data_IF_830490315254
#
_entry.id   IF_830490315254
#
_cell.length_a   1.000
_cell.length_b   1.000
_cell.length_c   1.000
_cell.angle_alpha   90.00
_cell.angle_beta   90.00
_cell.angle_gamma   90.00
#
_symmetry.space_group_name_H-M   'P 1'
#
loop_
_entity.id
_entity.type
_entity.pdbx_description
1 polymer ?
#
# COMPACT_ATOMS: atom_id res chain seq x y z
N UNK A 1 63.11 29.23 11.19
CA UNK A 1 62.70 28.66 9.59
C UNK A 1 62.21 26.99 9.93
N UNK A 2 61.13 26.70 10.05
CA UNK A 2 60.88 25.34 9.28
C UNK A 2 61.16 24.35 10.08
N UNK A 3 60.12 23.42 10.69
CA UNK A 3 59.87 22.24 9.88
C UNK A 3 58.45 21.49 11.12
N UNK A 4 57.29 21.88 10.67
CA UNK A 4 56.16 21.45 11.14
C UNK A 4 55.92 20.27 10.23
N UNK A 5 56.26 18.95 9.95
CA UNK A 5 56.27 17.64 9.11
C UNK A 5 55.05 16.46 9.85
N UNK A 6 55.10 16.96 11.48
CA UNK A 6 54.73 15.88 11.99
C UNK A 6 52.61 16.03 12.26
N UNK A 7 52.71 17.01 11.43
CA UNK A 7 50.67 17.61 11.98
C UNK A 7 50.19 17.97 10.38
N UNK A 8 50.48 16.63 9.50
CA UNK A 8 49.91 16.33 8.35
C UNK A 8 48.86 15.49 7.91
N UNK A 9 49.02 14.44 8.49
CA UNK A 9 48.75 12.40 8.36
C UNK A 9 47.67 12.17 8.62
N UNK A 10 47.10 13.13 10.03
CA UNK A 10 45.69 13.01 10.77
C UNK A 10 44.87 13.71 10.15
N UNK A 11 44.18 14.40 9.17
CA UNK A 11 42.78 14.59 8.45
C UNK A 11 42.67 14.11 7.42
N UNK A 12 42.58 12.55 6.93
CA UNK A 12 42.62 11.50 6.12
C UNK A 12 41.91 11.12 6.53
N UNK A 13 40.78 10.58 7.57
CA UNK A 13 39.78 9.56 7.69
C UNK A 13 38.54 9.92 8.11
N UNK A 14 37.96 11.04 7.79
CA UNK A 14 36.84 11.55 8.36
C UNK A 14 36.47 11.96 6.99
N UNK A 15 36.03 11.84 5.91
CA UNK A 15 35.12 11.91 4.26
C UNK A 15 34.36 10.41 4.18
N UNK A 16 34.39 9.05 5.07
CA UNK A 16 33.41 8.02 4.90
C UNK A 16 32.75 8.46 6.40
N UNK A 17 31.88 9.29 6.38
CA UNK A 17 30.76 9.89 6.58
C UNK A 17 29.79 9.02 5.72
N UNK A 18 29.08 7.65 5.98
CA UNK A 18 28.23 7.27 5.22
C UNK A 18 26.71 7.71 4.27
N UNK A 19 27.18 8.44 3.38
CA UNK A 19 25.93 8.04 2.58
C UNK A 19 24.87 7.13 3.03
N UNK A 20 23.99 7.81 4.56
CA UNK A 20 22.79 7.41 5.24
C UNK A 20 22.01 7.39 4.05
N UNK A 21 21.83 6.41 2.86
CA UNK A 21 20.55 6.98 1.84
C UNK A 21 19.33 6.43 2.91
N UNK A 22 18.98 7.39 3.04
CA UNK A 22 17.22 7.14 3.54
C UNK A 22 16.37 6.74 2.55
N UNK A 23 16.18 6.08 2.92
CA UNK A 23 14.40 5.43 1.68
C UNK A 23 13.75 6.60 1.63
N UNK A 24 13.48 7.12 0.75
CA UNK A 24 12.85 8.29 0.19
C UNK A 24 11.01 7.35 -0.10
N UNK A 25 10.00 8.05 0.60
CA UNK A 25 8.55 7.82 0.20
C UNK A 25 8.08 8.92 -0.90
N UNK A 26 7.05 7.75 -1.51
CA UNK A 26 5.85 8.95 -2.28
C UNK A 26 4.24 8.32 -1.62
N UNK A 27 3.83 8.86 -1.17
CA UNK A 27 2.22 8.09 -0.59
C UNK A 27 1.02 9.16 -1.27
N UNK A 28 -0.13 8.72 -1.36
CA UNK A 28 -0.96 8.99 -1.87
C UNK A 28 -2.58 8.60 -1.34
N UNK A 29 -3.35 9.25 -0.81
CA UNK A 29 -4.52 8.45 -0.73
C UNK A 29 -5.97 8.97 -1.21
N UNK A 30 -6.75 7.43 -1.55
CA UNK A 30 -7.94 8.01 -2.18
C UNK A 30 -9.11 7.49 -1.76
N UNK A 31 -9.99 8.25 -1.66
CA UNK A 31 -11.00 7.96 -0.69
C UNK A 31 -12.05 7.95 -2.03
N UNK A 32 -13.24 7.04 -1.49
CA UNK A 32 -14.48 6.57 -2.25
C UNK A 32 -15.49 6.43 -1.67
N UNK A 33 -16.86 6.99 -1.70
CA UNK A 33 -17.82 6.58 -1.01
C UNK A 33 -18.92 6.29 -2.11
N UNK A 34 -19.65 4.91 -1.80
CA UNK A 34 -20.92 4.37 -3.26
C UNK A 34 -22.13 4.51 -2.32
N UNK A 35 -23.15 4.60 -2.41
CA UNK A 35 -24.30 4.16 -2.10
C UNK A 35 -24.66 2.79 -2.25
N UNK A 36 -25.14 2.09 -1.08
CA UNK A 36 -25.10 0.71 -0.67
C UNK A 36 -26.84 0.09 -1.03
N UNK A 37 -27.41 -0.56 -1.47
CA UNK A 37 -28.37 -1.41 -1.47
C UNK A 37 -28.10 -2.41 -1.36
N UNK A 38 -29.11 -3.47 -1.10
CA UNK A 38 -28.92 -4.93 0.00
C UNK A 38 -28.81 -5.77 -1.63
N UNK A 39 -27.70 -6.28 -1.27
CA UNK A 39 -28.05 -7.64 -2.45
C UNK A 39 -26.56 -7.21 -3.38
N UNK A 40 -26.23 -5.96 -3.38
CA UNK A 40 -24.98 -5.53 -3.68
C UNK A 40 -23.94 -5.97 -3.64
N UNK A 41 -22.86 -6.32 -3.97
CA UNK A 41 -21.47 -7.51 -3.92
C UNK A 41 -20.51 -6.20 -3.81
N UNK A 42 -19.57 -6.46 -2.45
CA UNK A 42 -18.33 -5.91 -2.72
C UNK A 42 -16.91 -6.69 -2.95
N UNK A 43 -16.18 -6.12 -3.63
CA UNK A 43 -15.42 -7.26 -4.11
C UNK A 43 -13.75 -5.99 -4.19
N UNK A 44 -13.01 -6.31 -3.23
CA UNK A 44 -11.94 -5.84 -2.46
C UNK A 44 -10.58 -6.78 -3.06
N UNK A 45 -9.86 -6.39 -3.65
CA UNK A 45 -8.53 -7.07 -4.55
C UNK A 45 -7.50 -6.30 -4.20
N UNK A 46 -6.37 -6.64 -2.95
CA UNK A 46 -5.56 -6.31 -2.71
C UNK A 46 -4.01 -7.02 -2.97
N UNK A 47 -2.87 -6.43 -3.60
CA UNK A 47 -1.65 -7.17 -3.87
C UNK A 47 -0.86 -7.56 -2.51
N UNK A 48 -0.75 -6.40 -1.72
CA UNK A 48 0.64 -6.21 -0.82
C UNK A 48 -0.60 -4.75 0.78
N UNK A 49 0.09 -5.46 1.75
CA UNK A 49 -0.42 -4.37 2.60
C UNK A 49 -1.59 -5.02 3.16
N UNK A 50 -2.46 -3.81 3.98
CA UNK A 50 -3.66 -4.27 5.11
C UNK A 50 -4.59 -4.18 3.95
N UNK A 51 -5.96 -4.97 4.43
CA UNK A 51 -7.20 -4.98 5.03
C UNK A 51 -7.84 -4.62 6.03
N UNK A 52 -8.36 -3.68 6.26
CA UNK A 52 -9.08 -3.21 7.46
C UNK A 52 -10.39 -3.17 7.12
N UNK A 53 -11.24 -3.78 7.84
CA UNK A 53 -12.72 -3.71 7.82
C UNK A 53 -13.86 -3.41 9.10
N UNK A 54 -14.34 -2.22 8.99
CA UNK A 54 -14.92 -1.41 10.19
C UNK A 54 -16.74 -1.51 9.74
N UNK A 55 -17.56 -1.93 10.31
CA UNK A 55 -19.35 -1.50 10.17
C UNK A 55 -19.71 -0.30 10.42
N UNK A 56 -20.74 -0.26 9.74
CA UNK A 56 -21.24 1.52 10.54
C UNK A 56 -23.03 1.20 9.84
N UNK A 57 -23.75 1.80 10.24
CA UNK A 57 -25.36 2.46 10.13
C UNK A 57 -25.42 3.53 9.30
N UNK A 58 -25.13 2.82 8.33
CA UNK A 58 -25.42 3.94 6.54
C UNK A 58 -25.26 2.97 5.28
N UNK A 59 -26.49 3.29 4.39
CA UNK A 59 -26.21 2.92 3.18
C UNK A 59 -25.34 3.06 2.26
N UNK A 60 -24.19 3.24 2.35
CA UNK A 60 -23.19 3.16 1.96
C UNK A 60 -21.99 2.92 2.18
N UNK A 61 -21.30 2.28 0.61
CA UNK A 61 -19.56 1.62 1.09
C UNK A 61 -18.47 2.71 1.05
N UNK A 62 -17.98 2.95 2.00
CA UNK A 62 -16.37 3.82 2.25
C UNK A 62 -15.59 3.62 1.33
N UNK A 63 -14.50 3.18 0.27
CA UNK A 63 -13.00 2.81 0.53
C UNK A 63 -12.23 3.69 0.84
N UNK A 64 -11.12 3.57 1.52
CA UNK A 64 -10.42 4.34 2.05
C UNK A 64 -8.73 3.64 1.16
N UNK A 65 -8.14 3.94 0.64
CA UNK A 65 -6.67 3.47 -0.14
C UNK A 65 -5.81 4.20 -0.09
N UNK A 66 -4.55 4.08 1.00
CA UNK A 66 -3.08 4.28 1.51
C UNK A 66 -2.43 3.65 0.69
N UNK A 67 -1.57 4.73 -0.36
CA UNK A 67 -0.83 3.56 -1.35
C UNK A 67 1.05 4.55 -0.39
N UNK A 68 1.75 3.64 -0.26
CA UNK A 68 2.55 3.77 -0.11
C UNK A 68 3.81 3.35 -0.76
N UNK A 69 4.71 4.05 -1.53
CA UNK A 69 5.54 3.32 -2.35
C UNK A 69 7.07 4.13 -1.79
N UNK A 70 8.72 2.94 -1.63
CA UNK A 70 9.20 4.06 -0.93
C UNK A 70 11.05 3.70 -2.22
N UNK A 71 11.86 3.95 -2.14
CA UNK A 71 12.71 4.02 -2.94
C UNK A 71 13.68 4.25 -2.52
N UNK A 72 15.27 3.96 -2.48
CA UNK A 72 16.79 4.37 -2.58
C UNK A 72 16.93 6.40 -2.77
N UNK A 73 16.06 6.58 -3.69
CA UNK A 73 16.13 7.93 -3.97
C UNK A 73 14.88 8.43 -4.42
N UNK A 74 14.13 9.62 -4.80
CA UNK A 74 12.74 10.44 -4.79
C UNK A 74 12.52 9.67 -6.27
N UNK A 75 13.37 9.18 -7.43
CA UNK A 75 12.87 9.07 -8.97
C UNK A 75 12.71 7.61 -8.71
N UNK A 76 13.24 6.71 -7.66
CA UNK A 76 12.96 5.36 -7.47
C UNK A 76 11.65 5.25 -7.26
N UNK A 77 11.39 5.79 -5.88
CA UNK A 77 10.13 6.21 -5.12
C UNK A 77 8.85 6.33 -6.14
N UNK A 78 8.96 7.39 -6.80
CA UNK A 78 7.97 7.57 -8.06
C UNK A 78 8.12 6.71 -8.92
N UNK A 79 9.03 5.95 -9.43
CA UNK A 79 8.78 4.79 -10.47
C UNK A 79 8.15 3.52 -9.43
N UNK A 80 8.03 3.51 -8.61
CA UNK A 80 7.75 2.49 -7.88
C UNK A 80 6.02 2.51 -7.60
N UNK A 81 5.62 4.25 -7.08
CA UNK A 81 4.47 4.71 -7.04
C UNK A 81 3.93 4.48 -8.50
N UNK A 82 4.32 4.80 -9.41
CA UNK A 82 3.51 4.83 -11.21
C UNK A 82 2.75 3.23 -11.39
N UNK A 83 3.55 2.58 -10.87
CA UNK A 83 3.06 0.99 -11.40
C UNK A 83 2.27 0.64 -10.62
N UNK A 84 1.57 1.44 -9.13
CA UNK A 84 0.54 0.92 -9.06
C UNK A 84 -0.57 1.60 -9.31
N UNK A 85 -2.11 1.11 -9.56
CA UNK A 85 -3.03 1.62 -10.05
C UNK A 85 -4.23 1.03 -9.07
N UNK A 86 -5.11 2.06 -8.64
CA UNK A 86 -6.00 1.69 -7.93
C UNK A 86 -7.55 1.88 -8.70
N UNK A 87 -8.66 0.88 -8.99
CA UNK A 87 -9.77 1.06 -9.79
C UNK A 87 -10.98 1.18 -8.48
N UNK A 88 -10.97 1.70 -8.11
CA UNK A 88 -12.21 2.09 -7.45
C UNK A 88 -13.59 2.42 -8.13
N UNK A 89 -14.66 2.04 -8.43
CA UNK A 89 -16.09 1.94 -9.36
C UNK A 89 -17.27 0.57 -8.41
N UNK A 90 -18.13 1.20 -9.13
CA UNK A 90 -19.45 0.42 -8.99
C UNK A 90 -20.04 0.24 -10.47
N UNK A 91 -20.17 -0.98 -11.03
CA UNK A 91 -20.53 -1.40 -11.56
C UNK A 91 -21.96 -2.07 -11.67
N UNK A 92 -23.09 -1.50 -11.82
CA UNK A 92 -24.24 -2.44 -11.61
C UNK A 92 -24.12 -2.28 -10.31
N UNK A 93 -24.49 -4.05 -9.61
CA UNK A 93 -24.34 -4.52 -8.06
C UNK A 93 -22.84 -4.52 -7.78
N UNK A 94 -22.00 -4.15 -8.12
CA UNK A 94 -20.93 -4.61 -7.81
C UNK A 94 -20.07 -3.27 -7.41
N UNK A 95 -19.67 -3.11 -6.09
CA UNK A 95 -18.45 -2.03 -5.73
C UNK A 95 -17.08 -2.62 -5.29
N UNK A 96 -16.72 -2.32 -6.24
CA UNK A 96 -15.11 -2.91 -6.74
C UNK A 96 -14.24 -1.86 -6.05
N UNK A 97 -12.95 -2.30 -5.11
CA UNK A 97 -11.42 -1.67 -5.24
C UNK A 97 -10.63 -2.62 -5.29
N UNK A 98 -9.77 -2.65 -6.69
CA UNK A 98 -9.10 -3.70 -7.16
C UNK A 98 -7.36 -2.82 -7.60
N UNK A 99 -6.76 -3.23 -7.03
CA UNK A 99 -5.12 -2.93 -7.10
C UNK A 99 -4.61 -3.31 -8.23
N UNK A 100 -4.09 -3.24 -9.10
CA UNK A 100 -3.03 -3.25 -10.27
C UNK A 100 -1.77 -2.81 -9.91
N UNK A 101 -0.73 -3.62 -10.41
CA UNK A 101 0.64 -3.38 -10.43
C UNK A 101 1.29 -3.83 -11.83
N UNK A 102 1.32 -2.50 -12.20
CA UNK A 102 1.95 -2.87 -14.04
C UNK A 102 3.80 -3.19 -13.31
N UNK A 103 3.74 -4.78 -13.95
CA UNK A 103 5.27 -4.49 -14.50
C UNK A 103 4.73 -5.81 -14.60
N UNK A 104 6.07 -6.73 -15.47
CA UNK A 104 5.72 -8.39 -16.06
C UNK A 104 6.24 -9.20 -14.57
N UNK A 105 5.56 -10.17 -14.69
CA UNK A 105 5.48 -11.32 -13.88
C UNK A 105 6.56 -12.33 -13.69
N UNK A 106 7.88 -11.60 -14.46
CA UNK A 106 9.22 -12.11 -14.18
C UNK A 106 10.46 -11.46 -13.26
N UNK A 107 10.26 -12.53 -12.48
CA UNK A 107 11.53 -12.74 -11.98
C UNK A 107 13.16 -11.47 -12.58
N UNK A 108 13.29 -11.18 -11.31
CA UNK A 108 14.57 -9.93 -10.98
C UNK A 108 14.38 -8.69 -11.08
N UNK A 109 14.04 -8.59 -9.80
CA UNK A 109 14.51 -7.44 -9.05
C UNK A 109 13.73 -6.82 -7.64
N UNK A 110 14.49 -7.69 -6.61
CA UNK A 110 13.34 -7.77 -5.12
C UNK A 110 12.50 -6.60 -4.88
N UNK A 111 11.26 -6.43 -5.07
CA UNK A 111 10.52 -5.42 -4.75
C UNK A 111 9.67 -6.81 -3.43
N UNK A 112 9.95 -6.83 -2.59
CA UNK A 112 9.54 -7.26 -1.52
C UNK A 112 8.57 -6.48 -0.78
N UNK A 113 7.77 -6.25 0.24
CA UNK A 113 6.07 -5.67 1.01
C UNK A 113 7.20 -4.40 1.04
N UNK A 114 8.12 -4.42 1.81
CA UNK A 114 8.86 -3.22 2.01
C UNK A 114 9.60 -2.26 1.26
N UNK A 115 9.05 -2.62 0.02
CA UNK A 115 8.81 -1.35 -1.35
C UNK A 115 7.65 -0.50 -1.94
N UNK A 116 6.61 -1.13 -1.60
CA UNK A 116 5.22 -0.70 -1.33
C UNK A 116 4.37 -1.54 -0.46
N UNK A 117 3.31 -0.53 0.04
CA UNK A 117 2.20 -0.89 1.14
C UNK A 117 1.15 -0.08 0.39
N UNK A 118 -0.10 -1.11 -0.18
CA UNK A 118 -1.48 -0.57 -0.33
C UNK A 118 -2.35 -0.82 0.83
N UNK A 119 -2.24 0.23 1.44
CA UNK A 119 -3.72 -0.22 2.70
C UNK A 119 -4.85 -0.11 2.38
N UNK A 120 -5.87 -0.75 2.77
CA UNK A 120 -7.20 -0.77 2.52
C UNK A 120 -7.84 -0.72 3.52
N UNK A 121 -8.62 0.63 4.00
CA UNK A 121 -10.03 0.70 5.16
C UNK A 121 -11.14 0.60 4.31
N UNK A 122 -12.19 -0.12 4.95
CA UNK A 122 -13.56 -0.15 4.26
C UNK A 122 -14.69 -0.14 5.41
N UNK A 123 -15.63 1.23 5.12
CA UNK A 123 -16.77 1.12 6.17
C UNK A 123 -18.09 1.02 5.21
N UNK A 124 -18.32 -0.43 5.63
CA UNK A 124 -19.48 -0.90 5.22
C UNK A 124 -20.72 -1.60 6.01
N UNK A 125 -22.07 -1.33 5.72
CA UNK A 125 -23.26 -1.39 6.49
C UNK A 125 -22.95 -3.18 6.56
N UNK A 126 -23.63 -3.81 7.92
CA UNK A 126 -24.00 -5.40 8.35
C UNK A 126 -24.20 -6.05 7.64
N UNK A 127 -25.74 -5.47 6.01
CA UNK A 127 -25.97 -5.91 5.79
C UNK A 127 -25.54 -6.66 4.31
N UNK A 128 -24.10 -6.04 4.26
CA UNK A 128 -23.42 -6.63 2.69
C UNK A 128 -22.43 -7.48 2.67
N UNK A 129 -22.40 -7.55 1.31
CA UNK A 129 -21.99 -9.28 1.07
C UNK A 129 -20.46 -8.94 0.30
N UNK A 130 -19.24 -9.28 1.36
CA UNK A 130 -18.12 -8.93 1.00
C UNK A 130 -17.43 -9.79 0.53
N UNK A 131 -16.16 -9.75 -0.35
CA UNK A 131 -15.47 -10.39 -0.96
C UNK A 131 -14.02 -9.73 -1.02
N UNK A 132 -12.86 -10.46 -0.21
CA UNK A 132 -12.04 -10.22 -0.70
C UNK A 132 -10.76 -11.48 -1.22
N UNK A 133 -10.22 -10.70 -2.02
CA UNK A 133 -8.74 -11.38 -2.31
C UNK A 133 -7.54 -10.72 -1.96
N UNK A 134 -6.69 -11.10 -0.70
CA UNK A 134 -5.05 -10.34 -0.57
C UNK A 134 -4.14 -11.13 -0.23
N UNK A 135 -3.13 -10.99 -1.90
CA UNK A 135 -2.04 -11.76 -1.95
C UNK A 135 -1.26 -11.93 -0.72
N UNK A 136 -0.57 -11.11 -0.21
CA UNK A 136 0.08 -10.95 0.59
C UNK A 136 -0.34 -9.95 2.04
N UNK A 137 -0.01 -10.13 3.06
CA UNK A 137 -0.39 -9.01 3.85
C UNK A 137 -1.16 -9.50 5.06
N UNK A 138 -2.06 -8.35 5.94
CA UNK A 138 -3.03 -8.95 6.88
C UNK A 138 -4.56 -8.60 6.65
N UNK A 139 -5.76 -9.23 6.63
CA UNK A 139 -6.90 -8.93 6.99
C UNK A 139 -7.17 -8.86 8.87
N UNK A 140 -8.07 -7.08 8.93
CA UNK A 140 -8.03 -7.03 10.50
C UNK A 140 -9.79 -6.18 10.65
N UNK A 141 -10.60 -7.27 11.30
CA UNK A 141 -11.88 -6.84 11.49
C UNK A 141 -11.94 -6.91 12.75
N UNK A 142 -12.79 -5.51 13.36
CA UNK A 142 -12.75 -5.26 14.94
C UNK A 142 -14.17 -6.22 14.76
N UNK A 143 -15.12 -6.35 14.15
CA UNK A 143 -16.18 -7.19 14.08
C UNK A 143 -16.50 -7.48 13.00
N UNK A 144 -16.88 -8.50 12.56
CA UNK A 144 -17.51 -8.96 11.08
C UNK A 144 -18.91 -9.39 10.79
N UNK A 145 -19.65 -8.63 10.96
CA UNK A 145 -21.18 -9.44 10.81
C UNK A 145 -21.97 -9.25 9.84
N UNK A 146 -20.69 -9.35 8.24
CA UNK A 146 -21.86 -9.51 7.22
C UNK A 146 -20.80 -10.93 6.89
N UNK A 147 -21.88 -11.18 5.45
CA UNK A 147 -21.33 -11.99 4.53
C UNK A 147 -20.16 -12.15 4.20
N UNK A 148 -19.30 -12.51 4.26
CA UNK A 148 -17.95 -12.41 4.05
C UNK A 148 -17.25 -13.87 3.25
N UNK A 149 -16.83 -13.41 2.02
CA UNK A 149 -15.61 -14.40 1.58
C UNK A 149 -14.18 -14.27 1.47
N UNK A 150 -13.26 -14.83 2.25
CA UNK A 150 -12.10 -14.54 1.94
C UNK A 150 -10.95 -15.17 1.47
N UNK A 151 -9.99 -14.89 0.58
CA UNK A 151 -8.91 -15.71 -0.19
C UNK A 151 -7.70 -14.79 0.38
N UNK A 152 -6.45 -15.60 1.08
CA UNK A 152 -5.51 -14.79 1.42
C UNK A 152 -4.47 -15.80 1.09
N UNK A 153 -3.65 -15.39 0.27
CA UNK A 153 -2.20 -15.97 -0.19
C UNK A 153 -0.96 -15.93 1.05
N UNK A 154 -0.26 -16.58 1.30
CA UNK A 154 0.97 -16.73 2.17
C UNK A 154 2.28 -16.59 1.16
#
# INVERSE_FOLDING_TARGET
>A
MKNNWKLKVLVVFLFFTGNYCLAQRVSENFKQTFSYQQGEQIDIRNIYGKIAVSHWEKDSVSIVVNVLAKGKNKEVAEKNYNRIKIDLKKEGKIISGITQVQGSMVKNLITSADDYTIDYELFLPTTSNLSITLRKGEFLAEKLDCKTKLDITD
#
